data_IF_077647683843
#
_entry.id   IF_077647683843
#
_cell.length_a   1.000
_cell.length_b   1.000
_cell.length_c   1.000
_cell.angle_alpha   90.00
_cell.angle_beta   90.00
_cell.angle_gamma   90.00
#
_symmetry.space_group_name_H-M   'P 1'
#
loop_
_entity.id
_entity.type
_entity.pdbx_description
1 polymer ?
#
# COMPACT_ATOMS: atom_id res chain seq x y z
N UNK A 1 17.57 -37.08 -2.20
CA UNK A 1 17.71 -35.52 -2.06
C UNK A 1 16.48 -34.99 -2.15
N UNK A 2 15.46 -34.07 -1.11
CA UNK A 2 14.61 -33.59 -1.44
C UNK A 2 14.77 -32.54 -2.48
N UNK A 3 14.26 -32.61 -3.50
CA UNK A 3 14.04 -31.61 -4.72
C UNK A 3 13.27 -30.45 -3.89
N UNK A 4 13.78 -29.58 -3.55
CA UNK A 4 12.65 -28.14 -3.14
C UNK A 4 12.42 -27.50 -4.32
N UNK A 5 11.30 -27.40 -4.83
CA UNK A 5 11.17 -26.64 -6.55
C UNK A 5 10.62 -25.23 -5.75
N UNK A 6 10.98 -24.00 -6.18
CA UNK A 6 10.58 -22.78 -5.88
C UNK A 6 9.09 -22.54 -6.50
N UNK A 7 8.33 -21.80 -5.75
CA UNK A 7 6.69 -21.70 -6.12
C UNK A 7 6.30 -20.94 -6.74
N UNK A 8 6.97 -19.84 -5.35
CA UNK A 8 6.68 -18.64 -5.54
C UNK A 8 7.76 -17.36 -5.46
N UNK A 9 8.16 -16.61 -6.07
CA UNK A 9 9.12 -15.49 -5.96
C UNK A 9 8.61 -14.30 -5.31
N UNK A 10 9.04 -13.69 -4.75
CA UNK A 10 8.01 -11.89 -4.27
C UNK A 10 9.19 -11.03 -3.83
N UNK A 11 8.76 -9.97 -4.67
CA UNK A 11 10.11 -8.96 -4.41
C UNK A 11 9.48 -8.04 -3.33
N UNK A 12 9.86 -6.56 -2.87
CA UNK A 12 9.52 -5.48 -2.73
C UNK A 12 9.81 -4.21 -3.31
N UNK A 13 9.33 -3.46 -3.74
CA UNK A 13 9.29 -2.12 -4.40
C UNK A 13 10.65 -1.64 -4.49
N UNK A 14 9.92 -0.57 -3.80
CA UNK A 14 11.00 0.64 -3.12
C UNK A 14 12.79 0.04 -2.64
N UNK A 15 13.82 0.26 -3.75
CA UNK A 15 14.85 -0.08 -3.42
C UNK A 15 15.21 -1.54 -3.83
N UNK A 16 14.20 -2.12 -4.38
CA UNK A 16 14.57 -3.87 -4.43
C UNK A 16 14.16 -3.85 -5.94
N UNK A 17 13.05 -3.60 -6.25
CA UNK A 17 12.67 -3.68 -8.08
C UNK A 17 12.76 -2.49 -8.59
N UNK A 18 12.62 -1.13 -7.66
CA UNK A 18 12.41 0.05 -9.01
C UNK A 18 14.26 0.55 -8.73
N UNK A 19 14.63 1.04 -9.88
CA UNK A 19 15.60 1.70 -9.78
C UNK A 19 15.51 2.71 -9.02
N UNK A 20 16.66 3.58 -9.13
CA UNK A 20 17.06 4.82 -8.30
C UNK A 20 16.00 6.01 -8.68
N UNK A 21 15.53 6.03 -9.93
CA UNK A 21 14.16 6.63 -10.61
C UNK A 21 13.13 6.21 -10.27
N UNK A 22 12.50 5.43 -9.39
CA UNK A 22 11.30 4.14 -9.15
C UNK A 22 10.99 3.62 -10.75
N UNK A 23 11.58 3.32 -10.95
CA UNK A 23 11.09 2.86 -12.64
C UNK A 23 11.90 1.21 -12.97
N UNK A 24 11.03 0.22 -13.72
CA UNK A 24 11.40 -1.08 -13.95
C UNK A 24 11.32 -1.05 -15.90
N UNK A 25 12.44 -2.34 -16.10
CA UNK A 25 11.91 -2.78 -17.22
C UNK A 25 11.13 -3.69 -17.63
N UNK A 26 9.24 -3.33 -18.13
CA UNK A 26 8.51 -3.64 -18.73
C UNK A 26 8.48 -5.03 -19.19
N UNK A 27 9.23 -4.66 -20.06
CA UNK A 27 9.35 -6.22 -21.39
C UNK A 27 10.32 -7.54 -20.77
N UNK A 28 11.76 -6.72 -19.80
CA UNK A 28 12.34 -7.87 -19.17
C UNK A 28 11.22 -8.60 -17.69
N UNK A 29 10.22 -7.56 -17.36
CA UNK A 29 9.04 -8.16 -16.73
C UNK A 29 8.30 -9.54 -17.62
N UNK A 30 7.95 -9.13 -18.50
CA UNK A 30 6.87 -10.01 -19.00
C UNK A 30 7.45 -10.90 -19.70
N UNK A 31 9.15 -10.94 -19.87
CA UNK A 31 9.43 -12.16 -20.00
C UNK A 31 10.20 -13.12 -18.76
N UNK A 32 10.45 -12.27 -17.73
CA UNK A 32 9.92 -13.45 -16.51
C UNK A 32 9.14 -13.86 -15.84
N UNK A 33 7.86 -13.12 -16.36
CA UNK A 33 6.68 -13.34 -15.83
C UNK A 33 5.90 -14.66 -16.34
N UNK A 34 6.05 -14.69 -17.89
CA UNK A 34 5.97 -16.00 -19.33
C UNK A 34 6.99 -17.12 -18.59
N UNK A 35 8.49 -17.28 -18.38
CA UNK A 35 9.27 -18.28 -17.95
C UNK A 35 8.67 -18.83 -16.98
N UNK A 36 8.40 -17.89 -16.03
CA UNK A 36 8.08 -18.48 -14.39
C UNK A 36 6.82 -19.55 -14.39
N UNK A 37 5.69 -18.63 -15.60
CA UNK A 37 4.46 -19.42 -16.05
C UNK A 37 4.41 -20.62 -16.58
N UNK A 38 5.88 -20.85 -17.65
CA UNK A 38 6.24 -22.25 -17.83
C UNK A 38 6.63 -23.19 -16.83
N UNK A 39 7.13 -22.61 -15.74
CA UNK A 39 8.07 -23.24 -14.40
C UNK A 39 6.58 -23.68 -13.64
N UNK A 40 5.48 -23.30 -13.53
CA UNK A 40 4.71 -22.85 -12.28
C UNK A 40 4.78 -22.51 -11.54
N UNK A 41 5.33 -20.84 -11.19
CA UNK A 41 6.02 -20.24 -10.37
C UNK A 41 5.34 -18.69 -10.45
N UNK A 42 5.21 -18.75 -9.34
CA UNK A 42 3.80 -17.63 -9.09
C UNK A 42 4.76 -15.99 -9.12
N UNK A 43 4.68 -15.06 -9.05
CA UNK A 43 5.51 -13.79 -8.81
C UNK A 43 4.80 -12.65 -8.31
N UNK A 44 4.91 -12.60 -7.10
CA UNK A 44 4.66 -11.71 -6.19
C UNK A 44 5.41 -10.46 -6.16
N UNK A 45 4.85 -8.85 -6.06
CA UNK A 45 4.91 -8.00 -5.75
C UNK A 45 4.63 -7.95 -4.07
N UNK A 46 4.95 -7.70 -2.85
CA UNK A 46 5.01 -7.22 -1.55
C UNK A 46 5.03 -5.45 -1.69
N UNK A 47 4.22 -4.90 -1.15
CA UNK A 47 4.47 -3.15 -0.66
C UNK A 47 3.52 -2.75 0.17
N UNK A 48 4.21 -1.55 1.54
CA UNK A 48 3.54 -0.80 1.57
C UNK A 48 2.81 0.19 0.84
N UNK A 49 2.52 0.16 -0.20
CA UNK A 49 2.17 1.11 -1.20
C UNK A 49 0.76 -0.11 -1.10
N UNK A 50 -0.27 1.37 -1.66
CA UNK A 50 -2.02 0.82 -1.91
C UNK A 50 -2.00 -0.19 -3.04
N UNK A 51 -3.27 -1.05 -2.97
CA UNK A 51 -3.34 -1.63 -3.99
C UNK A 51 -3.62 -1.15 -5.53
N UNK A 52 -4.36 0.06 -5.51
CA UNK A 52 -4.57 0.72 -6.55
C UNK A 52 -3.30 1.61 -7.44
N UNK A 53 -2.08 1.62 -6.72
CA UNK A 53 -0.68 2.52 -6.91
C UNK A 53 0.11 1.30 -7.72
N UNK A 54 -0.40 0.00 -6.74
CA UNK A 54 0.52 -0.91 -7.78
C UNK A 54 -0.05 -1.66 -8.39
N UNK A 55 -1.78 -1.83 -8.80
CA UNK A 55 -2.09 -1.96 -10.42
C UNK A 55 -1.81 -1.32 -10.94
N UNK A 56 -1.98 0.21 -10.97
CA UNK A 56 -1.51 1.34 -11.91
C UNK A 56 0.32 1.19 -12.22
N UNK A 57 0.87 0.92 -11.40
CA UNK A 57 2.62 0.34 -11.79
C UNK A 57 2.57 -0.36 -12.61
N UNK A 58 1.59 -1.96 -12.83
CA UNK A 58 1.59 -2.82 -13.28
C UNK A 58 0.56 -3.21 -14.45
N UNK A 59 0.02 -2.25 -15.18
CA UNK A 59 -1.18 -1.96 -15.67
C UNK A 59 -1.18 -3.40 -16.49
N UNK A 60 0.13 -3.05 -17.32
CA UNK A 60 -0.22 -4.16 -18.28
C UNK A 60 -0.16 -6.06 -17.98
N UNK A 61 0.52 -6.27 -16.68
CA UNK A 61 0.94 -7.45 -16.46
C UNK A 61 -0.49 -7.96 -15.06
N UNK A 62 -1.22 -6.76 -14.83
CA UNK A 62 -1.89 -6.86 -13.50
C UNK A 62 -2.21 -8.16 -13.33
N UNK A 63 -2.84 -9.13 -14.08
CA UNK A 63 -3.36 -10.72 -14.29
C UNK A 63 -2.39 -11.31 -13.68
N UNK A 64 -1.38 -11.33 -14.13
CA UNK A 64 0.09 -12.29 -13.82
C UNK A 64 0.97 -12.25 -12.55
N UNK A 65 0.64 -11.06 -12.16
CA UNK A 65 1.01 -10.65 -10.42
C UNK A 65 0.01 -11.09 -9.58
N UNK A 66 0.88 -11.77 -8.35
CA UNK A 66 0.33 -11.31 -6.93
C UNK A 66 0.14 -10.19 -6.60
N UNK A 67 -0.36 -9.01 -5.82
CA UNK A 67 0.07 -8.04 -5.27
C UNK A 67 -0.60 -8.65 -3.48
N UNK A 68 0.81 -7.79 -2.45
CA UNK A 68 0.65 -8.29 -1.42
C UNK A 68 1.37 -6.69 -0.79
N UNK A 69 -0.11 -5.95 -0.76
CA UNK A 69 -0.74 -4.96 -0.57
C UNK A 69 -0.84 -4.08 1.26
N UNK A 70 -0.57 -2.64 1.05
CA UNK A 70 -0.80 -2.20 2.43
C UNK A 70 -0.08 -2.68 3.58
N UNK A 71 0.98 -3.38 3.07
CA UNK A 71 1.81 -4.02 4.51
C UNK A 71 1.24 -5.72 4.71
N UNK A 72 0.66 -5.88 3.56
CA UNK A 72 0.49 -7.47 3.60
C UNK A 72 -1.16 -7.45 4.33
N UNK A 73 -1.42 -6.57 4.13
CA UNK A 73 -3.30 -6.53 5.08
C UNK A 73 -4.06 -7.07 3.77
N UNK A 74 -3.83 -6.51 2.55
CA UNK A 74 -4.56 -7.27 1.27
C UNK A 74 -3.75 -7.99 0.11
N UNK A 75 -4.12 -9.12 0.18
CA UNK A 75 -3.70 -9.64 -1.12
C UNK A 75 -4.28 -10.19 -1.70
N UNK A 76 -4.26 -9.82 -3.61
CA UNK A 76 -4.98 -10.33 -4.52
C UNK A 76 -4.34 -10.51 -5.62
N UNK A 77 -4.93 -11.61 -6.50
CA UNK A 77 -4.36 -12.22 -7.69
C UNK A 77 -5.92 -12.22 -8.63
N UNK A 78 -5.75 -12.00 -9.86
CA UNK A 78 -6.37 -11.93 -11.07
C UNK A 78 -7.67 -11.49 -10.56
N UNK A 79 -7.57 -10.08 -9.83
CA UNK A 79 -8.63 -9.49 -9.46
C UNK A 79 -9.36 -10.20 -8.61
N UNK A 80 -9.17 -10.77 -8.07
CA UNK A 80 -9.77 -11.25 -6.21
C UNK A 80 -8.99 -11.24 -5.36
N UNK A 81 -9.69 -10.37 -4.22
CA UNK A 81 -9.20 -10.49 -3.17
C UNK A 81 -9.02 -12.21 -2.51
N UNK A 82 -7.20 -12.34 -1.81
CA UNK A 82 -7.53 -13.68 -1.28
C UNK A 82 -7.19 -13.71 -0.28
N UNK A 83 -6.81 -12.68 0.68
CA UNK A 83 -6.55 -11.84 1.92
C UNK A 83 -7.41 -10.91 2.13
N UNK A 84 -7.97 -10.62 3.20
CA UNK A 84 -8.05 -9.20 3.36
C UNK A 84 -8.32 -8.94 5.13
N UNK A 85 -7.77 -7.95 5.42
CA UNK A 85 -7.76 -7.33 6.68
C UNK A 85 -7.89 -5.46 7.08
N UNK A 86 -9.52 -5.96 7.34
CA UNK A 86 -9.30 -4.30 7.64
C UNK A 86 -9.14 -3.86 9.23
N UNK A 87 -8.84 -2.88 9.40
CA UNK A 87 -8.97 -2.24 10.39
C UNK A 87 -10.09 -1.73 11.12
N UNK A 88 -10.41 -2.05 12.37
CA UNK A 88 -12.05 -1.63 13.01
C UNK A 88 -12.27 -0.09 12.74
N UNK A 89 -13.26 0.37 12.56
CA UNK A 89 -13.94 1.58 12.68
C UNK A 89 -13.61 2.58 14.11
N UNK A 90 -13.98 1.30 15.53
CA UNK A 90 -13.53 2.47 16.21
C UNK A 90 -12.25 1.95 17.06
N UNK A 91 -11.43 0.94 16.28
CA UNK A 91 -10.19 1.36 16.45
C UNK A 91 -9.69 2.26 16.17
N UNK A 92 -9.29 2.78 14.99
CA UNK A 92 -8.51 3.80 13.99
C UNK A 92 -9.15 4.91 14.94
N UNK A 93 -10.69 5.19 15.17
CA UNK A 93 -10.83 6.77 15.45
C UNK A 93 -10.55 6.48 17.12
N UNK A 94 -10.42 5.83 18.24
CA UNK A 94 -9.88 5.85 19.06
C UNK A 94 -7.86 5.96 19.27
N UNK A 95 -7.45 4.89 18.18
CA UNK A 95 -6.20 5.76 17.89
C UNK A 95 -5.60 7.23 17.49
N UNK A 96 -6.47 7.53 16.73
CA UNK A 96 -6.44 8.92 16.13
C UNK A 96 -6.78 9.86 17.30
N UNK A 97 -8.15 9.51 18.48
CA UNK A 97 -8.22 10.64 19.55
C UNK A 97 -7.00 9.88 20.79
N UNK A 98 -6.33 9.43 21.08
CA UNK A 98 -5.08 8.51 21.47
C UNK A 98 -3.89 9.53 21.20
N UNK A 99 -3.92 9.39 19.77
CA UNK A 99 -2.60 10.55 18.98
C UNK A 99 -2.60 11.42 19.42
N UNK A 100 -3.65 12.59 19.33
CA UNK A 100 -4.08 13.93 19.24
C UNK A 100 -3.44 14.21 21.41
N UNK A 101 -3.34 13.02 21.92
CA UNK A 101 -2.29 13.48 23.36
C UNK A 101 -0.96 13.24 23.10
N UNK A 102 -0.50 13.29 22.02
CA UNK A 102 1.10 13.44 21.83
C UNK A 102 1.27 14.51 21.52
N UNK A 103 2.07 15.36 22.01
CA UNK A 103 2.81 16.71 21.35
C UNK A 103 3.74 16.40 20.37
N UNK A 104 3.87 15.28 19.65
CA UNK A 104 4.65 15.37 18.47
C UNK A 104 3.58 14.90 17.25
N UNK A 105 2.34 14.28 17.89
CA UNK A 105 1.43 13.86 16.45
C UNK A 105 0.60 15.22 15.75
N UNK A 106 0.93 15.61 14.35
CA UNK A 106 -0.04 16.56 13.81
C UNK A 106 -1.06 16.23 12.86
N UNK A 107 -2.64 16.16 12.86
CA UNK A 107 -3.71 15.59 12.60
C UNK A 107 -3.47 16.21 11.00
N UNK A 108 -2.93 17.45 10.67
CA UNK A 108 -2.55 17.68 9.06
C UNK A 108 -1.57 16.45 8.30
N UNK A 109 -1.00 15.89 8.93
CA UNK A 109 0.09 14.99 8.85
C UNK A 109 -0.53 13.74 9.07
N UNK A 110 -1.25 13.45 8.46
CA UNK A 110 -1.65 11.77 8.75
C UNK A 110 -2.84 11.18 7.38
N UNK A 111 -2.76 10.19 7.00
CA UNK A 111 -3.68 9.38 6.04
C UNK A 111 -4.25 8.29 6.39
N UNK A 112 -5.13 7.87 6.23
CA UNK A 112 -5.99 6.96 6.49
C UNK A 112 -6.23 5.76 4.74
N UNK A 113 -5.09 4.80 4.59
CA UNK A 113 -5.86 3.76 2.97
C UNK A 113 -6.70 3.21 3.40
N UNK A 114 -7.76 3.61 2.31
CA UNK A 114 -9.37 2.67 2.45
C UNK A 114 -9.48 1.92 1.27
N UNK A 115 -10.48 1.00 1.26
CA UNK A 115 -10.39 -0.04 -0.07
C UNK A 115 -10.52 0.72 -0.97
N UNK A 116 -11.44 1.52 -0.94
CA UNK A 116 -11.72 2.73 -2.83
C UNK A 116 -10.55 3.97 -2.64
N UNK A 117 -10.43 4.68 -1.74
CA UNK A 117 -9.53 5.46 -1.50
C UNK A 117 -9.25 5.86 -0.62
N UNK A 118 -7.95 6.51 -0.21
CA UNK A 118 -7.49 7.57 0.47
C UNK A 118 -7.82 8.53 1.39
N UNK A 119 -7.61 8.81 2.60
CA UNK A 119 -8.63 9.49 3.33
C UNK A 119 -7.63 11.05 4.00
N UNK A 120 -7.78 11.96 3.75
CA UNK A 120 -6.90 13.25 4.75
C UNK A 120 -7.96 13.75 5.26
N UNK A 121 -7.59 14.57 6.30
CA UNK A 121 -8.63 15.61 6.86
C UNK A 121 -8.68 16.59 5.73
N UNK A 122 -9.68 17.46 5.98
CA UNK A 122 -9.92 19.21 5.14
C UNK A 122 -8.77 20.05 5.45
N UNK A 123 -8.14 19.71 6.68
CA UNK A 123 -7.14 20.74 7.40
C UNK A 123 -5.48 19.94 7.16
N UNK A 124 -5.27 19.09 6.10
CA UNK A 124 -4.49 18.59 5.67
C UNK A 124 -3.92 19.62 5.32
N UNK A 125 -2.00 18.98 5.77
CA UNK A 125 -0.72 19.97 5.13
C UNK A 125 -0.59 19.84 3.42
N UNK A 126 -0.72 20.71 3.13
CA UNK A 126 -0.58 21.13 1.51
C UNK A 126 0.72 20.66 1.34
N UNK A 127 2.06 20.11 2.11
CA UNK A 127 3.03 19.80 1.67
C UNK A 127 3.24 18.07 1.57
N UNK A 128 2.41 17.96 2.55
CA UNK A 128 2.33 16.53 3.13
C UNK A 128 0.99 15.77 2.21
N UNK A 129 0.27 16.28 1.62
CA UNK A 129 -0.85 16.02 0.59
C UNK A 129 0.03 15.59 -0.57
N UNK A 130 0.67 16.39 -1.36
CA UNK A 130 1.70 16.63 -2.27
C UNK A 130 2.59 15.04 -2.08
N UNK A 131 3.37 14.75 -1.19
CA UNK A 131 4.30 13.96 -1.08
C UNK A 131 3.21 12.58 -0.82
N UNK A 132 1.90 12.48 -0.45
CA UNK A 132 1.29 11.48 -0.17
C UNK A 132 0.80 11.05 -1.44
N UNK A 133 0.80 12.29 -2.75
CA UNK A 133 0.09 11.77 -4.10
C UNK A 133 1.49 10.93 -4.55
N UNK A 134 2.57 10.71 -4.53
CA UNK A 134 3.79 9.82 -4.18
C UNK A 134 3.60 7.86 -4.60
N UNK A 135 2.38 7.96 -3.22
CA UNK A 135 2.72 6.69 -2.98
C UNK A 135 1.44 5.76 -2.83
N UNK A 136 0.13 7.11 -3.34
CA UNK A 136 -1.43 6.67 -2.88
C UNK A 136 -1.91 7.16 -4.29
N UNK A 137 -3.26 6.44 -4.57
CA UNK A 137 -4.03 6.95 -5.73
C UNK A 137 -5.20 7.62 -4.80
N UNK A 138 -6.34 8.05 -5.23
CA UNK A 138 -8.00 8.50 -5.23
C UNK A 138 -7.68 8.98 -3.96
N UNK A 139 -6.87 10.18 -3.36
CA UNK A 139 -6.90 11.08 -1.94
C UNK A 139 -8.22 11.27 -1.83
N UNK A 140 -8.58 11.45 -0.56
CA UNK A 140 -10.41 12.54 -0.72
C UNK A 140 -10.16 12.74 0.64
N UNK A 141 -10.51 14.24 0.81
CA UNK A 141 -10.75 15.39 2.03
C UNK A 141 -11.88 14.74 2.79
N UNK A 142 -12.26 14.86 3.92
CA UNK A 142 -12.98 14.28 4.44
C UNK A 142 -13.25 15.50 6.03
N UNK A 143 -14.27 15.54 6.38
CA UNK A 143 -14.13 16.86 7.54
C UNK A 143 -13.73 16.56 8.52
N UNK A 144 -14.39 14.88 9.08
CA UNK A 144 -14.06 14.21 9.97
C UNK A 144 -13.54 12.62 9.49
N UNK A 145 -13.10 12.25 10.29
CA UNK A 145 -12.85 10.59 10.34
C UNK A 145 -13.95 9.92 10.17
N UNK A 146 -14.86 10.33 11.14
CA UNK A 146 -16.38 9.33 11.40
C UNK A 146 -17.29 9.56 10.12
N UNK A 147 -16.49 10.49 9.27
CA UNK A 147 -17.96 10.76 7.90
C UNK A 147 -17.08 9.54 6.87
N UNK A 148 -16.04 8.71 7.17
CA UNK A 148 -15.33 7.85 6.58
C UNK A 148 -15.99 6.40 6.61
N UNK A 149 -16.62 5.71 5.40
CA UNK A 149 -17.94 4.91 5.05
C UNK A 149 -16.89 3.69 4.54
N UNK A 150 -15.55 4.15 4.41
CA UNK A 150 -15.12 2.76 3.51
C UNK A 150 -13.91 2.05 4.62
N UNK A 151 -13.62 1.11 4.34
CA UNK A 151 -12.88 -0.07 4.86
C UNK A 151 -11.61 0.11 4.67
N UNK A 152 -10.90 0.42 6.25
CA UNK A 152 -9.51 1.01 6.39
C UNK A 152 -8.85 -0.24 6.33
N UNK A 153 -7.65 -0.31 5.78
CA UNK A 153 -6.00 -1.17 5.80
C UNK A 153 -5.60 -0.44 6.71
N UNK A 154 -5.08 0.85 6.82
CA UNK A 154 -4.08 1.39 6.90
C UNK A 154 -4.06 2.75 7.89
N UNK A 155 -3.05 3.07 8.93
CA UNK A 155 -3.25 4.45 9.33
C UNK A 155 -1.95 5.10 9.10
N UNK A 156 -1.70 5.80 8.78
CA UNK A 156 -0.07 6.16 8.46
C UNK A 156 0.06 8.03 9.01
N UNK A 157 0.83 8.25 10.12
CA UNK A 157 0.81 9.79 10.45
C UNK A 157 2.71 9.69 10.67
N UNK A 158 2.82 10.81 9.88
CA UNK A 158 3.88 11.78 10.28
C UNK A 158 4.35 12.84 11.31
N UNK A 159 4.96 12.05 11.95
CA UNK A 159 5.76 13.18 13.44
C UNK A 159 6.18 14.07 13.26
N UNK A 160 6.22 15.20 13.69
CA UNK A 160 6.70 16.44 13.98
C UNK A 160 8.08 16.47 14.28
N UNK A 161 8.74 15.52 15.09
CA UNK A 161 9.69 15.45 15.49
C UNK A 161 10.45 13.79 15.53
N UNK A 162 11.75 13.47 15.85
CA UNK A 162 12.25 12.39 16.19
C UNK A 162 11.64 11.48 17.16
N UNK A 163 10.69 10.43 17.55
CA UNK A 163 10.19 10.04 18.52
C UNK A 163 10.38 9.19 18.90
N UNK A 164 11.21 8.51 17.95
CA UNK A 164 12.22 7.20 19.17
C UNK A 164 13.32 7.67 20.21
N UNK A 165 13.34 7.42 21.00
CA UNK A 165 13.92 7.60 22.67
C UNK A 165 14.87 5.75 23.14
#
# INVERSE_FOLDING_TARGET
MKNFMIKLVATDMDGTFLDGAGQFDMERLKALLSSYKERGIYFAVASGRGLLSLEKHFADVKDEIIFIAENGSLVRFHGQDLYEATMPRDFYLSSFEKLKTSPYFDEKKMLLTGKKACYVLDTVDETYLMFSHHYNENIQRVPSLVDITDEIFKFTTNFTEETVE
#
